data_IF_642161123377
#
_entry.id   IF_642161123377
#
_cell.length_a   1.000
_cell.length_b   1.000
_cell.length_c   1.000
_cell.angle_alpha   90.00
_cell.angle_beta   90.00
_cell.angle_gamma   90.00
#
_symmetry.space_group_name_H-M   'P 1'
#
loop_
_entity.id
_entity.type
_entity.pdbx_description
1 polymer ?
#
# COMPACT_ATOMS: atom_id res chain seq x y z
N UNK A 1 -5.21 -5.47 48.61
CA UNK A 1 -3.95 -4.64 47.58
C UNK A 1 -4.63 -5.91 46.49
N UNK A 2 -5.11 -4.23 45.16
CA UNK A 2 -5.02 -5.15 44.01
C UNK A 2 -3.98 -5.76 43.23
N UNK A 3 -3.57 -6.71 43.02
CA UNK A 3 -2.43 -7.53 41.90
C UNK A 3 -2.28 -7.48 40.49
N UNK A 4 -1.39 -6.47 40.14
CA UNK A 4 -1.62 -6.36 38.96
C UNK A 4 -0.23 -7.15 37.91
N UNK A 5 -1.26 -8.63 37.61
CA UNK A 5 -0.08 -9.04 36.74
C UNK A 5 0.93 -8.81 35.50
N UNK A 6 0.37 -7.45 34.83
CA UNK A 6 0.93 -6.78 33.26
C UNK A 6 1.03 -7.90 32.30
N UNK A 7 0.23 -9.01 32.73
CA UNK A 7 0.38 -9.60 31.36
C UNK A 7 -0.59 -9.27 30.22
N UNK A 8 0.37 -9.94 28.93
CA UNK A 8 -0.60 -8.92 27.70
C UNK A 8 -0.07 -9.78 26.86
N UNK A 9 -0.60 -9.67 25.27
CA UNK A 9 -0.36 -10.39 24.46
C UNK A 9 0.73 -9.59 23.52
N UNK A 10 1.62 -10.55 23.22
CA UNK A 10 2.97 -8.98 22.70
C UNK A 10 2.23 -8.52 20.99
N UNK A 11 2.91 -8.11 20.35
CA UNK A 11 2.47 -7.50 19.22
C UNK A 11 3.20 -8.13 17.70
N UNK A 12 4.02 -8.92 18.78
CA UNK A 12 4.48 -10.13 17.74
C UNK A 12 3.57 -11.38 17.24
N UNK A 13 2.87 -11.27 18.56
CA UNK A 13 1.88 -12.35 18.18
C UNK A 13 1.29 -12.63 16.69
N UNK A 14 1.44 -13.41 15.63
CA UNK A 14 0.80 -13.78 14.87
C UNK A 14 -0.15 -14.91 14.81
N UNK A 15 -1.11 -15.29 14.22
CA UNK A 15 -1.87 -16.31 13.95
C UNK A 15 -0.98 -17.51 13.28
N UNK A 16 -0.87 -18.36 13.34
CA UNK A 16 0.28 -19.29 12.60
C UNK A 16 -0.30 -21.15 12.15
N UNK A 17 -0.29 -21.50 10.90
CA UNK A 17 -1.13 -22.33 10.42
C UNK A 17 -0.69 -23.26 9.11
N UNK A 18 -0.64 -24.30 8.97
CA UNK A 18 -0.13 -24.40 7.44
C UNK A 18 0.67 -24.31 6.73
N UNK A 19 2.08 -23.89 7.34
CA UNK A 19 2.90 -22.98 6.30
C UNK A 19 2.51 -20.90 6.41
N UNK A 20 1.54 -20.58 6.82
CA UNK A 20 0.85 -19.31 6.92
C UNK A 20 1.25 -18.47 8.31
N UNK A 21 1.28 -17.19 7.83
CA UNK A 21 1.58 -16.72 9.40
C UNK A 21 0.38 -15.45 8.96
N UNK A 22 -0.20 -15.18 9.62
CA UNK A 22 -1.00 -13.82 9.70
C UNK A 22 -0.72 -12.85 10.82
N UNK A 23 -0.42 -11.44 10.52
CA UNK A 23 -0.44 -10.69 11.31
C UNK A 23 -1.79 -10.32 12.49
N UNK A 24 -1.66 -9.67 13.74
CA UNK A 24 -2.92 -9.39 14.14
C UNK A 24 -3.29 -7.88 14.16
N UNK A 25 -4.35 -7.51 14.17
CA UNK A 25 -4.73 -5.73 14.20
C UNK A 25 -4.56 -5.96 15.93
N UNK A 26 -3.98 -4.01 16.48
CA UNK A 26 -4.14 -3.40 17.47
C UNK A 26 -5.04 -4.72 18.47
N UNK A 27 -4.57 -5.29 19.61
CA UNK A 27 -5.77 -5.54 20.43
C UNK A 27 -5.45 -5.00 21.58
N UNK A 28 -6.34 -4.84 22.43
CA UNK A 28 -6.46 -4.14 23.69
C UNK A 28 -5.67 -4.92 24.42
N UNK A 29 -5.43 -6.38 24.54
CA UNK A 29 -4.78 -7.06 25.22
C UNK A 29 -3.58 -7.32 25.22
N UNK A 30 -3.22 -6.36 24.40
CA UNK A 30 -1.51 -6.18 23.73
C UNK A 30 -1.32 -5.22 24.64
N UNK A 31 -1.92 -4.20 25.36
CA UNK A 31 -1.53 -3.34 26.10
C UNK A 31 -1.38 -3.32 27.59
N UNK A 32 -0.34 -3.76 28.00
CA UNK A 32 0.41 -3.79 29.68
C UNK A 32 -0.64 -3.14 30.58
N UNK A 33 -1.17 -3.93 31.21
CA UNK A 33 -2.39 -3.39 32.44
C UNK A 33 -1.36 -2.08 33.03
N UNK A 34 -2.24 -0.81 33.46
CA UNK A 34 -1.35 -0.12 34.22
C UNK A 34 -0.03 0.50 33.41
N UNK A 35 0.05 0.60 32.44
CA UNK A 35 0.95 1.15 31.34
C UNK A 35 0.31 2.19 30.29
N UNK A 36 1.06 3.71 30.26
CA UNK A 36 0.61 4.36 29.01
C UNK A 36 0.81 4.17 28.11
N UNK A 37 -0.45 3.54 27.00
CA UNK A 37 -0.04 3.21 25.53
C UNK A 37 1.23 3.67 25.04
N UNK A 38 1.89 5.28 24.80
CA UNK A 38 2.75 5.33 24.22
C UNK A 38 4.06 5.23 25.07
N UNK A 39 4.03 4.52 25.91
CA UNK A 39 5.15 3.57 26.45
C UNK A 39 5.12 1.78 26.04
N UNK A 40 4.39 1.85 25.48
CA UNK A 40 4.44 0.31 24.98
C UNK A 40 4.07 0.07 23.40
N UNK A 41 4.63 -1.43 23.55
CA UNK A 41 5.16 -1.50 21.99
C UNK A 41 3.95 -1.06 20.74
N UNK A 42 2.76 -0.71 21.65
CA UNK A 42 1.56 -0.81 21.04
C UNK A 42 1.23 0.77 20.72
N UNK A 43 1.67 1.89 21.12
CA UNK A 43 2.19 2.95 20.92
C UNK A 43 2.20 3.20 19.15
N UNK A 44 0.93 4.08 18.22
CA UNK A 44 0.83 4.02 16.80
C UNK A 44 2.02 4.66 16.42
N UNK A 45 2.93 3.75 15.40
CA UNK A 45 3.91 4.13 14.46
C UNK A 45 3.42 5.14 13.43
N UNK A 46 4.52 6.13 13.34
CA UNK A 46 4.24 7.00 11.96
C UNK A 46 4.43 6.10 10.62
N UNK A 47 3.29 6.42 10.03
CA UNK A 47 3.27 5.80 8.79
C UNK A 47 3.32 7.09 7.60
N UNK A 48 4.24 6.59 6.46
CA UNK A 48 3.81 7.84 5.46
C UNK A 48 3.12 7.22 3.93
N UNK A 49 2.63 7.89 3.12
CA UNK A 49 1.34 7.28 2.20
C UNK A 49 2.00 8.49 0.89
N UNK A 50 2.26 8.39 -0.16
CA UNK A 50 2.31 9.27 -1.50
C UNK A 50 1.27 8.91 -2.55
N UNK A 51 0.22 9.66 -2.92
CA UNK A 51 -0.52 9.08 -4.14
C UNK A 51 -0.11 9.84 -5.10
N UNK A 52 0.54 9.46 -6.33
CA UNK A 52 0.29 10.38 -7.63
C UNK A 52 -0.52 10.02 -8.45
N UNK A 53 -1.37 11.10 -9.10
CA UNK A 53 -2.59 11.28 -10.37
C UNK A 53 -1.43 11.29 -11.54
N UNK A 54 -1.42 10.71 -12.34
CA UNK A 54 -0.82 10.68 -13.40
C UNK A 54 -1.69 11.69 -13.92
N UNK A 55 -1.16 12.56 -14.95
CA UNK A 55 -1.74 13.49 -15.74
C UNK A 55 -2.98 14.03 -14.63
N UNK A 56 -2.93 14.17 -13.71
CA UNK A 56 -3.26 15.00 -12.66
C UNK A 56 -4.61 15.40 -12.50
N UNK A 57 -5.48 16.06 -12.13
CA UNK A 57 -7.07 16.20 -11.62
C UNK A 57 -7.58 17.66 -12.39
N UNK A 58 -8.80 17.39 -12.28
CA UNK A 58 -9.45 18.80 -13.15
C UNK A 58 -9.98 19.89 -12.21
N UNK A 59 -9.08 20.31 -12.49
CA UNK A 59 -8.44 21.31 -11.11
C UNK A 59 -9.50 22.43 -10.59
N UNK A 60 -10.73 22.94 -11.19
CA UNK A 60 -11.79 23.39 -10.87
C UNK A 60 -12.83 22.65 -10.01
N UNK A 61 -12.69 20.81 -10.32
CA UNK A 61 -13.34 20.23 -9.12
C UNK A 61 -12.51 19.84 -8.37
N UNK A 62 -11.02 20.15 -8.22
CA UNK A 62 -9.99 19.68 -7.02
C UNK A 62 -10.29 20.77 -6.17
N UNK A 63 -9.51 22.27 -6.71
CA UNK A 63 -9.32 23.40 -5.95
C UNK A 63 -10.72 24.46 -5.09
N UNK A 64 -10.76 23.93 -3.61
CA UNK A 64 -11.64 24.76 -3.09
C UNK A 64 -11.14 26.50 -3.75
N UNK A 65 -12.63 27.09 -3.55
CA UNK A 65 -12.14 28.61 -3.53
C UNK A 65 -12.04 29.52 -3.00
N UNK A 66 -12.38 29.23 -2.08
CA UNK A 66 -11.56 29.76 -0.34
C UNK A 66 -10.65 28.91 0.22
N UNK A 67 -9.70 30.03 0.78
CA UNK A 67 -8.61 29.74 1.74
C UNK A 67 -8.67 29.61 3.22
N UNK A 68 -8.19 29.07 4.17
CA UNK A 68 -8.66 28.85 5.25
C UNK A 68 -9.26 27.55 5.60
N UNK A 69 -9.81 27.50 6.97
CA UNK A 69 -10.52 26.03 7.30
C UNK A 69 -11.69 25.51 6.88
N UNK A 70 -12.53 26.98 6.61
CA UNK A 70 -13.96 27.11 6.27
C UNK A 70 -14.18 27.36 4.54
N UNK A 71 -13.25 26.33 3.98
CA UNK A 71 -13.52 25.88 2.87
C UNK A 71 -14.81 24.75 2.37
N UNK A 72 -15.58 24.99 1.12
CA UNK A 72 -16.22 24.14 0.92
C UNK A 72 -15.54 23.02 0.04
N UNK A 73 -15.78 21.65 0.01
CA UNK A 73 -15.33 20.33 -0.68
C UNK A 73 -15.68 20.61 -1.84
N UNK A 74 -14.87 20.33 -3.18
CA UNK A 74 -15.21 20.65 -4.00
C UNK A 74 -15.81 18.96 -4.67
N UNK A 75 -16.25 18.73 -5.95
CA UNK A 75 -16.28 17.22 -6.55
C UNK A 75 -15.75 16.41 -6.13
N UNK A 76 -14.14 16.34 -6.69
CA UNK A 76 -13.30 15.11 -6.01
C UNK A 76 -13.28 15.35 -4.85
N UNK A 77 -13.24 16.49 -3.65
CA UNK A 77 -12.73 16.33 -2.54
C UNK A 77 -13.77 15.80 -1.83
N UNK A 78 -15.11 15.85 -2.41
CA UNK A 78 -16.08 15.61 -1.40
C UNK A 78 -15.84 14.37 -0.41
N UNK A 79 -15.74 13.08 -0.81
CA UNK A 79 -15.49 12.06 -0.07
C UNK A 79 -14.50 12.20 1.46
N UNK A 80 -13.57 13.06 1.13
CA UNK A 80 -13.11 13.52 2.51
C UNK A 80 -13.66 14.75 3.17
N UNK A 81 -14.79 14.48 3.32
CA UNK A 81 -15.32 15.94 3.97
C UNK A 81 -15.47 14.97 5.54
N UNK A 82 -15.53 14.07 6.03
CA UNK A 82 -15.48 13.73 7.26
C UNK A 82 -14.13 13.85 7.72
N UNK A 83 -13.35 14.07 6.83
CA UNK A 83 -12.05 14.82 8.02
C UNK A 83 -11.12 15.66 7.46
N UNK A 84 -12.49 16.79 7.62
CA UNK A 84 -11.63 18.29 7.16
C UNK A 84 -10.71 18.24 8.29
N UNK A 85 -11.11 18.05 9.55
CA UNK A 85 -9.88 18.89 10.66
C UNK A 85 -8.35 17.99 10.49
N UNK A 86 -8.33 16.88 9.48
CA UNK A 86 -7.23 16.34 9.25
C UNK A 86 -6.86 16.48 7.88
N UNK A 87 -7.33 17.45 6.88
CA UNK A 87 -6.67 17.70 5.54
C UNK A 87 -6.62 18.89 5.78
N UNK A 88 -5.00 19.19 4.97
CA UNK A 88 -4.90 20.50 4.14
C UNK A 88 -4.92 20.44 2.13
N UNK A 89 -5.21 21.29 1.89
CA UNK A 89 -5.70 21.43 0.89
C UNK A 89 -4.47 22.51 0.45
N UNK A 90 -3.42 22.15 -0.43
CA UNK A 90 -2.67 23.36 -0.84
C UNK A 90 -2.66 23.14 -2.09
N UNK A 91 -2.97 24.65 -2.67
CA UNK A 91 -3.11 25.39 -3.92
C UNK A 91 -1.76 25.89 -4.74
N UNK A 92 -1.62 25.79 -5.98
CA UNK A 92 -0.68 26.77 -6.69
C UNK A 92 0.72 26.47 -6.24
N UNK A 93 0.65 25.18 -6.17
CA UNK A 93 2.73 24.48 -5.90
C UNK A 93 2.70 23.97 -7.45
N UNK A 94 4.35 24.54 -7.77
CA UNK A 94 4.30 24.34 -9.12
C UNK A 94 5.62 23.31 -9.00
N UNK A 95 6.66 22.79 -9.71
CA UNK A 95 7.63 21.93 -9.59
C UNK A 95 8.36 22.32 -10.41
N UNK A 96 9.48 23.23 -10.49
CA UNK A 96 10.15 23.97 -12.06
C UNK A 96 10.69 22.58 -12.70
N UNK A 97 11.27 21.71 -11.93
CA UNK A 97 11.87 20.35 -11.90
C UNK A 97 11.68 19.55 -12.98
N UNK A 98 10.04 19.73 -12.94
CA UNK A 98 9.30 18.55 -13.55
C UNK A 98 8.87 19.02 -15.32
N UNK A 99 9.33 20.10 -15.45
CA UNK A 99 9.06 20.95 -16.88
C UNK A 99 10.52 20.22 -17.89
N UNK A 100 10.59 20.74 -18.83
CA UNK A 100 11.77 20.53 -19.86
C UNK A 100 11.56 20.71 -21.05
N UNK A 101 12.31 20.85 -21.86
CA UNK A 101 12.72 20.77 -23.42
C UNK A 101 12.06 19.38 -23.97
N UNK A 102 11.13 18.68 -24.56
CA UNK A 102 11.36 17.73 -25.48
C UNK A 102 9.31 18.21 -25.78
N UNK A 103 8.80 16.47 -25.81
CA UNK A 103 7.51 16.15 -25.73
C UNK A 103 6.55 16.65 -24.70
N UNK A 104 5.27 16.41 -24.64
CA UNK A 104 4.45 16.35 -23.99
C UNK A 104 4.65 14.70 -22.78
N UNK A 105 4.38 13.77 -23.38
CA UNK A 105 5.16 12.52 -22.86
C UNK A 105 6.66 12.58 -22.36
N UNK A 106 7.94 13.53 -22.77
CA UNK A 106 8.80 13.51 -22.08
C UNK A 106 8.17 14.71 -20.09
N UNK A 107 7.54 15.61 -20.28
CA UNK A 107 6.94 16.17 -19.14
C UNK A 107 6.50 15.28 -18.48
N UNK A 108 5.23 14.77 -18.71
CA UNK A 108 4.66 13.40 -18.21
C UNK A 108 5.99 12.83 -17.22
N UNK A 109 6.40 12.26 -18.37
CA UNK A 109 7.75 11.51 -16.88
C UNK A 109 8.79 12.09 -16.48
N UNK A 110 8.54 13.36 -16.70
CA UNK A 110 9.39 14.13 -15.84
C UNK A 110 8.76 14.35 -14.46
N UNK A 111 7.69 14.41 -14.91
CA UNK A 111 6.77 14.89 -13.52
C UNK A 111 6.26 13.82 -12.78
N UNK A 112 6.13 12.80 -12.57
CA UNK A 112 6.71 11.65 -12.19
C UNK A 112 8.37 11.45 -10.94
N UNK A 113 8.97 11.38 -11.92
CA UNK A 113 10.14 11.77 -11.54
C UNK A 113 10.31 12.44 -10.15
N UNK A 114 10.04 13.77 -10.51
CA UNK A 114 10.34 14.86 -9.45
C UNK A 114 9.69 15.04 -8.44
N UNK A 115 8.10 14.07 -8.71
CA UNK A 115 7.42 14.41 -7.70
C UNK A 115 7.76 14.00 -5.92
N UNK A 116 8.87 12.96 -6.03
CA UNK A 116 8.84 12.67 -4.59
C UNK A 116 10.50 12.78 -4.21
N UNK A 117 11.28 13.24 -5.65
CA UNK A 117 12.54 12.85 -5.83
C UNK A 117 12.73 14.93 -5.17
N UNK A 118 11.97 16.15 -5.41
CA UNK A 118 11.99 16.81 -6.07
C UNK A 118 13.31 17.40 -7.13
N UNK A 119 13.60 16.34 -7.68
CA UNK A 119 14.84 16.53 -8.99
C UNK A 119 15.17 16.43 -10.53
N UNK A 120 15.41 17.10 -11.07
CA UNK A 120 15.09 16.79 -12.44
C UNK A 120 15.97 15.63 -13.08
N UNK A 121 14.80 14.78 -13.80
CA UNK A 121 15.48 14.26 -14.50
C UNK A 121 16.13 13.95 -16.22
N UNK A 122 17.20 13.82 -15.32
CA UNK A 122 18.82 13.45 -16.56
C UNK A 122 18.31 12.93 -17.62
N UNK A 123 18.40 13.28 -18.79
CA UNK A 123 18.73 12.94 -20.35
C UNK A 123 19.85 11.29 -20.15
N UNK A 124 19.37 10.58 -21.01
CA UNK A 124 20.12 9.19 -21.10
C UNK A 124 19.86 7.84 -21.10
N UNK A 125 20.68 7.13 -21.18
CA UNK A 125 20.59 5.48 -21.49
C UNK A 125 20.27 5.17 -19.71
N UNK A 126 21.02 5.67 -18.58
CA UNK A 126 21.16 5.55 -17.41
C UNK A 126 19.85 6.75 -16.67
N UNK A 127 19.31 5.99 -16.07
CA UNK A 127 18.25 6.98 -14.97
C UNK A 127 18.39 7.22 -14.13
N UNK A 128 18.41 8.61 -13.64
CA UNK A 128 19.35 9.63 -12.58
C UNK A 128 18.34 10.82 -11.99
N UNK A 129 18.20 10.46 -10.99
CA UNK A 129 16.79 11.26 -10.04
C UNK A 129 17.49 10.88 -8.42
N UNK A 130 17.13 12.10 -7.69
CA UNK A 130 17.30 11.90 -6.44
C UNK A 130 16.78 10.82 -5.90
N UNK A 131 17.28 10.92 -4.59
CA UNK A 131 16.79 9.93 -3.53
C UNK A 131 15.32 10.67 -3.18
N UNK A 132 14.01 9.18 -3.40
CA UNK A 132 12.94 10.29 -3.15
C UNK A 132 12.58 10.32 -1.66
N UNK A 133 11.34 10.87 -1.24
CA UNK A 133 11.15 11.48 0.10
C UNK A 133 10.34 10.30 0.70
N UNK A 134 10.11 9.04 0.25
CA UNK A 134 9.54 8.11 0.60
C UNK A 134 10.69 7.15 1.45
N UNK A 135 11.65 7.21 0.48
CA UNK A 135 12.65 6.19 0.54
C UNK A 135 14.01 6.90 2.11
N UNK A 136 13.95 8.18 1.62
CA UNK A 136 14.31 9.02 3.11
C UNK A 136 13.62 8.63 4.32
N UNK A 137 12.73 8.86 4.37
CA UNK A 137 11.59 8.31 5.04
C UNK A 137 12.20 6.86 5.47
N UNK A 138 11.65 5.66 4.63
CA UNK A 138 11.68 4.63 5.39
C UNK A 138 13.01 4.18 5.77
N UNK A 139 14.37 4.48 5.50
CA UNK A 139 15.84 4.18 6.23
C UNK A 139 15.17 4.79 7.99
N UNK A 140 14.66 5.94 7.89
CA UNK A 140 13.99 6.47 9.40
C UNK A 140 12.85 5.85 10.10
N UNK A 141 12.49 5.29 9.56
CA UNK A 141 10.70 5.18 10.48
C UNK A 141 10.34 3.42 9.67
N UNK A 142 10.63 3.04 8.64
CA UNK A 142 10.99 1.56 7.89
C UNK A 142 11.54 0.65 8.78
N UNK A 143 12.04 0.72 9.74
CA UNK A 143 12.79 -0.28 10.63
C UNK A 143 12.70 -1.49 10.90
N UNK A 144 11.07 -0.54 11.44
CA UNK A 144 11.17 -1.99 12.84
C UNK A 144 9.27 -2.22 12.37
N UNK A 145 9.74 -2.32 10.62
CA UNK A 145 8.92 -3.44 9.83
C UNK A 145 9.15 -4.50 9.14
N UNK A 146 8.93 -5.73 8.87
CA UNK A 146 9.65 -6.76 7.96
C UNK A 146 9.60 -5.70 6.36
N UNK A 147 8.82 -4.73 5.95
CA UNK A 147 8.65 -4.69 4.89
C UNK A 147 8.70 -2.82 5.03
N UNK A 148 10.17 -2.46 4.81
CA UNK A 148 10.17 -0.64 4.97
C UNK A 148 9.24 0.04 4.02
N UNK A 149 9.41 -0.03 2.81
CA UNK A 149 8.21 0.18 2.13
C UNK A 149 7.42 -0.56 1.57
N UNK A 150 6.41 -0.25 0.70
CA UNK A 150 5.56 -0.94 -0.40
C UNK A 150 5.22 -0.04 -1.93
N UNK A 151 5.76 0.03 -2.48
CA UNK A 151 5.42 0.53 -4.10
C UNK A 151 4.76 0.38 -4.78
N UNK A 152 3.74 0.44 -5.14
CA UNK A 152 2.10 0.61 -5.94
C UNK A 152 2.17 1.38 -6.95
N UNK A 153 1.39 0.73 -8.01
CA UNK A 153 0.55 1.19 -9.07
C UNK A 153 0.10 0.32 -9.59
N UNK A 154 -1.43 1.29 -10.81
CA UNK A 154 -2.10 0.60 -11.28
C UNK A 154 -1.67 0.13 -12.52
N UNK A 155 -1.22 0.79 -13.37
CA UNK A 155 -0.86 1.04 -14.85
C UNK A 155 0.33 -0.28 -15.11
N UNK A 156 0.32 -0.75 -16.28
CA UNK A 156 1.65 -1.46 -16.72
C UNK A 156 2.48 -0.82 -17.21
N UNK A 157 3.74 -0.89 -17.33
CA UNK A 157 5.05 -0.32 -17.66
C UNK A 157 4.48 -0.74 -19.51
N UNK A 158 4.28 0.46 -20.44
CA UNK A 158 4.33 0.62 -21.63
C UNK A 158 6.01 1.07 -22.40
N UNK A 159 5.75 0.21 -23.51
CA UNK A 159 7.24 0.48 -24.43
C UNK A 159 8.03 1.86 -24.51
N UNK A 160 7.31 2.99 -24.64
CA UNK A 160 7.91 4.59 -25.38
C UNK A 160 7.61 5.27 -24.06
N UNK A 161 9.21 5.82 -24.13
CA UNK A 161 9.15 6.86 -22.91
C UNK A 161 10.33 8.46 -23.54
N UNK A 162 9.70 8.56 -24.83
CA UNK A 162 10.14 9.64 -25.44
C UNK A 162 11.08 10.01 -25.00
N UNK A 163 12.57 9.37 -25.44
CA UNK A 163 13.75 9.74 -25.56
C UNK A 163 14.58 9.99 -23.97
N UNK A 164 13.53 9.74 -23.39
CA UNK A 164 13.91 9.52 -21.28
C UNK A 164 13.86 8.49 -21.23
N UNK A 165 14.54 7.51 -20.08
CA UNK A 165 14.98 6.11 -19.44
C UNK A 165 13.34 5.83 -18.99
N UNK A 166 12.40 5.06 -18.96
CA UNK A 166 11.18 4.53 -18.64
C UNK A 166 11.08 4.59 -17.37
N UNK A 167 12.31 4.51 -16.68
CA UNK A 167 12.26 4.27 -15.07
C UNK A 167 11.69 5.61 -14.50
N UNK A 168 11.52 6.96 -15.29
CA UNK A 168 11.07 7.89 -15.19
C UNK A 168 9.61 8.17 -14.93
N UNK A 169 9.37 7.10 -15.56
CA UNK A 169 7.63 6.90 -15.76
C UNK A 169 7.09 5.74 -14.76
N UNK A 170 8.24 4.51 -14.65
CA UNK A 170 7.47 3.62 -14.05
C UNK A 170 7.67 3.47 -12.61
N UNK A 171 7.92 4.53 -11.57
CA UNK A 171 8.36 4.61 -10.65
C UNK A 171 8.31 5.89 -10.19
N UNK A 172 7.94 6.48 -8.98
CA UNK A 172 7.76 7.31 -7.93
C UNK A 172 8.65 7.42 -6.92
N UNK A 173 9.44 6.22 -7.27
CA UNK A 173 10.17 5.41 -5.78
C UNK A 173 11.58 5.64 -6.02
N UNK A 174 12.67 6.07 -5.59
CA UNK A 174 14.00 6.13 -5.90
C UNK A 174 14.90 6.40 -4.38
N UNK A 175 15.37 5.00 -4.35
CA UNK A 175 16.70 4.75 -3.37
C UNK A 175 17.43 4.94 -3.52
N UNK A 176 18.58 5.26 -4.79
CA UNK A 176 19.28 6.83 -4.15
C UNK A 176 19.29 7.52 -5.77
N UNK A 177 20.77 8.22 -5.93
CA UNK A 177 21.08 8.90 -7.34
C UNK A 177 19.98 8.06 -8.77
N UNK A 178 20.68 6.71 -8.66
CA UNK A 178 21.01 6.04 -9.78
C UNK A 178 19.61 4.45 -9.41
N UNK A 179 19.06 4.64 -8.48
CA UNK A 179 18.36 2.90 -8.11
C UNK A 179 16.86 3.37 -7.83
N UNK A 180 16.11 3.12 -9.23
CA UNK A 180 14.39 2.94 -8.97
C UNK A 180 14.25 2.46 -8.70
N UNK A 181 12.89 1.72 -7.78
CA UNK A 181 12.59 0.82 -7.35
C UNK A 181 11.21 0.66 -8.02
N UNK A 182 10.97 -0.87 -8.35
CA UNK A 182 10.25 -1.28 -9.17
C UNK A 182 8.90 -1.18 -8.35
N UNK A 183 7.56 -0.72 -9.07
CA UNK A 183 6.13 -0.58 -8.44
C UNK A 183 5.44 -1.92 -8.72
N UNK A 184 4.53 -2.17 -7.63
CA UNK A 184 3.70 -3.56 -8.38
C UNK A 184 2.33 -2.70 -8.44
N UNK A 185 1.84 -3.68 -9.35
CA UNK A 185 0.66 -3.46 -10.19
C UNK A 185 -0.49 -4.71 -9.77
N UNK A 186 -0.22 -6.17 -9.64
CA UNK A 186 -0.43 -7.11 -9.56
C UNK A 186 -0.98 -7.32 -7.98
N UNK A 187 -2.65 -6.91 -7.41
CA UNK A 187 -3.07 -6.97 -6.27
C UNK A 187 -2.92 -8.61 -5.33
N UNK A 188 -2.63 -9.62 -5.87
CA UNK A 188 -2.03 -10.91 -5.28
C UNK A 188 -1.21 -10.88 -4.94
N UNK A 189 0.20 -10.47 -6.06
CA UNK A 189 1.65 -10.29 -5.20
C UNK A 189 1.24 -9.05 -4.26
N UNK A 190 1.10 -8.36 -4.34
CA UNK A 190 0.72 -7.05 -3.47
C UNK A 190 0.66 -8.12 -1.85
N UNK A 191 -0.64 -8.56 -1.96
CA UNK A 191 -1.44 -9.29 -1.16
C UNK A 191 -0.54 -10.54 0.06
N UNK A 192 0.06 -11.14 -0.90
CA UNK A 192 1.48 -11.80 -0.91
C UNK A 192 2.65 -11.78 -0.17
N UNK A 193 2.73 -10.45 -0.77
CA UNK A 193 3.79 -9.77 0.14
C UNK A 193 3.82 -9.25 1.74
N UNK A 194 2.18 -8.61 2.05
CA UNK A 194 1.98 -7.98 2.90
C UNK A 194 1.55 -8.95 3.86
N UNK A 195 0.58 -10.49 3.33
CA UNK A 195 0.26 -11.45 4.03
C UNK A 195 0.41 -13.00 4.13
N UNK A 196 1.38 -12.85 2.87
CA UNK A 196 2.03 -14.31 2.46
C UNK A 196 3.09 -14.48 3.85
N UNK A 197 3.48 -15.46 3.28
CA UNK A 197 4.79 -16.32 4.27
C UNK A 197 6.29 -16.25 3.65
N UNK A 198 6.98 -16.44 4.71
CA UNK A 198 8.77 -16.62 4.30
C UNK A 198 8.62 -17.95 3.60
N UNK A 199 8.04 -18.26 2.76
CA UNK A 199 7.86 -19.98 1.96
C UNK A 199 8.66 -18.95 0.75
N UNK A 200 9.68 -20.11 -0.18
CA UNK A 200 9.89 -19.83 -1.25
C UNK A 200 9.21 -19.77 -2.32
N UNK A 201 9.56 -18.90 -3.80
CA UNK A 201 8.63 -18.71 -4.82
C UNK A 201 8.00 -20.08 -5.33
N UNK A 202 8.51 -21.13 -5.19
CA UNK A 202 7.92 -22.36 -5.65
C UNK A 202 7.12 -22.59 -4.75
N UNK A 203 6.66 -22.13 -3.86
CA UNK A 203 5.81 -22.90 -2.63
C UNK A 203 4.70 -21.83 -2.81
N UNK A 204 5.01 -20.28 -3.06
CA UNK A 204 3.94 -19.25 -3.32
C UNK A 204 2.89 -19.69 -4.05
N UNK A 205 4.08 -20.19 -5.54
CA UNK A 205 3.12 -20.44 -7.00
C UNK A 205 2.48 -21.61 -6.85
N UNK A 206 2.90 -22.66 -6.06
CA UNK A 206 2.05 -23.40 -5.60
C UNK A 206 0.45 -23.29 -4.82
N UNK A 207 0.56 -22.68 -3.93
CA UNK A 207 -0.27 -21.92 -3.67
C UNK A 207 -1.34 -21.23 -4.75
N UNK A 208 -0.96 -20.84 -5.38
CA UNK A 208 -1.70 -19.99 -6.22
C UNK A 208 -2.27 -20.98 -7.53
N UNK A 209 -1.74 -21.78 -7.17
CA UNK A 209 -3.01 -23.08 -8.36
C UNK A 209 -3.70 -24.24 -7.38
N UNK A 210 -3.31 -23.56 -5.78
CA UNK A 210 -4.56 -24.81 -4.95
C UNK A 210 -5.39 -23.75 -4.61
N UNK A 211 -5.28 -22.87 -4.56
CA UNK A 211 -6.99 -22.02 -4.51
C UNK A 211 -7.37 -22.43 -2.52
N UNK A 212 -6.31 -22.50 -1.98
CA UNK A 212 -6.25 -22.70 -0.65
C UNK A 212 -5.80 -21.15 0.40
N UNK A 213 -6.90 -20.51 0.59
CA UNK A 213 -6.79 -19.18 1.35
C UNK A 213 -5.78 -19.19 2.52
N UNK A 214 -5.29 -17.93 1.95
CA UNK A 214 -4.46 -17.92 3.64
C UNK A 214 -5.33 -17.85 4.90
N UNK A 215 -6.75 -17.55 4.90
CA UNK A 215 -7.11 -17.59 6.36
C UNK A 215 -7.47 -18.60 6.31
N UNK A 216 -7.74 -19.92 5.51
CA UNK A 216 -7.82 -21.10 5.72
C UNK A 216 -6.89 -21.91 6.79
N UNK A 217 -5.58 -21.61 6.71
CA UNK A 217 -4.49 -21.89 6.99
C UNK A 217 -4.23 -21.85 8.09
N UNK A 218 -5.04 -20.31 8.80
CA UNK A 218 -4.41 -19.77 9.97
C UNK A 218 -5.60 -19.99 11.42
N UNK A 219 -7.02 -20.76 10.42
CA UNK A 219 -8.28 -20.27 11.15
C UNK A 219 -8.13 -20.92 12.51
N UNK A 220 -7.51 -22.00 12.52
CA UNK A 220 -7.63 -23.10 13.67
C UNK A 220 -6.84 -22.42 15.15
N UNK A 221 -5.61 -21.84 14.71
CA UNK A 221 -4.93 -20.56 15.39
C UNK A 221 -5.76 -19.62 15.98
N UNK A 222 -6.67 -19.14 14.87
CA UNK A 222 -7.60 -17.89 15.31
C UNK A 222 -8.63 -18.18 15.90
N UNK A 223 -9.56 -19.21 16.17
CA UNK A 223 -10.25 -20.03 16.91
C UNK A 223 -9.42 -20.15 18.30
N UNK A 224 -8.10 -20.85 18.14
CA UNK A 224 -7.94 -20.80 19.59
C UNK A 224 -7.52 -19.81 20.02
N UNK A 225 -6.78 -18.59 19.24
CA UNK A 225 -6.71 -16.87 19.91
C UNK A 225 -7.72 -16.95 20.74
N UNK A 226 -8.77 -16.76 19.91
CA UNK A 226 -10.03 -16.01 20.01
C UNK A 226 -10.79 -16.43 21.49
N UNK A 227 -10.60 -17.70 22.10
CA UNK A 227 -10.92 -18.32 23.34
C UNK A 227 -10.25 -17.59 24.55
N UNK A 228 -8.78 -17.15 24.33
CA UNK A 228 -7.98 -16.17 25.14
C UNK A 228 -8.50 -15.00 25.04
N UNK A 229 -9.32 -14.21 24.69
CA UNK A 229 -9.36 -12.67 23.99
C UNK A 229 -10.39 -12.38 24.52
N UNK A 230 -10.73 -10.97 25.34
CA UNK A 230 -11.87 -10.58 25.78
C UNK A 230 -12.42 -10.17 24.52
N UNK A 231 -14.13 -9.56 25.14
CA UNK A 231 -15.19 -9.66 24.21
C UNK A 231 -14.67 -8.17 23.11
N UNK A 232 -14.28 -7.39 23.72
CA UNK A 232 -14.00 -6.59 22.62
C UNK A 232 -12.82 -6.84 21.53
N UNK A 233 -11.60 -7.69 21.60
CA UNK A 233 -10.63 -7.95 20.81
C UNK A 233 -11.43 -9.10 19.89
N UNK A 234 -11.82 -9.65 20.40
CA UNK A 234 -12.75 -10.77 19.91
C UNK A 234 -13.32 -10.13 18.43
N UNK A 235 -14.47 -9.23 19.08
CA UNK A 235 -14.84 -8.36 17.81
C UNK A 235 -14.06 -7.69 16.58
N UNK A 236 -12.43 -7.55 17.46
CA UNK A 236 -11.86 -7.01 16.49
C UNK A 236 -10.96 -7.57 15.65
N UNK A 237 -10.55 -8.31 16.14
CA UNK A 237 -10.03 -10.38 15.46
C UNK A 237 -11.31 -10.69 14.11
N UNK A 238 -12.18 -10.78 14.37
CA UNK A 238 -13.35 -11.21 14.12
C UNK A 238 -13.66 -10.15 12.46
N UNK A 239 -13.59 -9.04 12.93
CA UNK A 239 -13.19 -7.71 11.95
C UNK A 239 -12.72 -7.92 10.84
N UNK A 240 -11.01 -7.57 11.69
CA UNK A 240 -9.85 -8.02 10.72
C UNK A 240 -9.94 -8.88 9.79
N UNK A 241 -10.43 -10.63 10.23
CA UNK A 241 -10.33 -11.54 9.59
C UNK A 241 -10.96 -11.46 8.46
N UNK A 242 -12.60 -11.13 8.47
CA UNK A 242 -13.54 -11.10 7.60
C UNK A 242 -13.18 -9.87 6.52
N UNK A 243 -12.30 -8.75 6.61
CA UNK A 243 -11.98 -8.03 5.99
C UNK A 243 -10.77 -8.86 5.15
N UNK A 244 -9.80 -9.21 5.74
CA UNK A 244 -8.64 -10.26 4.58
C UNK A 244 -9.52 -11.23 3.84
N UNK A 245 -10.65 -11.85 4.04
CA UNK A 245 -11.32 -13.13 3.25
C UNK A 245 -12.06 -12.28 2.18
N UNK A 246 -12.33 -10.99 2.38
CA UNK A 246 -13.23 -10.31 1.43
C UNK A 246 -12.24 -9.84 0.49
N UNK A 247 -11.04 -9.50 0.93
CA UNK A 247 -9.73 -8.86 -0.41
C UNK A 247 -9.08 -10.25 -0.92
N UNK A 248 -9.13 -11.57 0.06
CA UNK A 248 -9.07 -12.70 -0.95
C UNK A 248 -9.89 -13.29 -1.84
N UNK A 249 -11.55 -13.21 -1.62
CA UNK A 249 -12.47 -13.52 -2.34
C UNK A 249 -12.27 -12.18 -3.63
N UNK A 250 -12.07 -11.38 -3.64
CA UNK A 250 -11.92 -10.53 -4.44
C UNK A 250 -10.92 -10.51 -5.51
N UNK A 251 -9.52 -10.92 -4.68
CA UNK A 251 -8.03 -11.33 -5.89
C UNK A 251 -8.79 -12.81 -6.44
N UNK A 252 -9.39 -13.65 -6.22
CA UNK A 252 -10.17 -14.94 -6.47
C UNK A 252 -10.55 -15.14 -7.65
N UNK A 253 -11.69 -14.66 -7.55
CA UNK A 253 -12.91 -13.98 -8.83
C UNK A 253 -12.46 -13.19 -9.68
N UNK A 254 -11.60 -11.97 -9.15
CA UNK A 254 -10.51 -11.71 -10.76
C UNK A 254 -9.65 -12.29 -11.25
N UNK A 255 -9.06 -13.49 -10.46
CA UNK A 255 -8.28 -14.38 -11.20
C UNK A 255 -9.20 -15.45 -12.25
N UNK A 256 -10.09 -15.57 -11.64
CA UNK A 256 -11.30 -16.85 -11.92
C UNK A 256 -11.59 -16.01 -13.43
N UNK A 257 -12.14 -14.81 -12.87
CA UNK A 257 -12.85 -14.33 -14.95
C UNK A 257 -11.58 -14.16 -15.66
N UNK A 258 -9.97 -13.92 -14.96
CA UNK A 258 -9.39 -13.86 -16.22
C UNK A 258 -9.37 -15.18 -17.18
N UNK A 259 -9.23 -15.73 -16.00
CA UNK A 259 -8.84 -17.67 -16.77
C UNK A 259 -10.21 -18.00 -18.02
N UNK A 260 -11.35 -17.70 -17.66
CA UNK A 260 -12.57 -17.66 -18.97
C UNK A 260 -12.25 -17.30 -19.93
N UNK A 261 -11.60 -16.19 -20.20
CA UNK A 261 -12.01 -15.57 -21.51
C UNK A 261 -10.93 -15.72 -22.70
N UNK A 262 -9.48 -16.26 -22.19
CA UNK A 262 -8.61 -15.89 -23.74
C UNK A 262 -7.39 -17.56 -23.07
N UNK A 263 -7.07 -18.14 -24.29
CA UNK A 263 -5.72 -19.03 -24.30
C UNK A 263 -5.00 -18.28 -24.74
N UNK A 264 -4.58 -17.42 -23.88
CA UNK A 264 -3.26 -16.63 -23.63
C UNK A 264 -1.91 -17.19 -22.98
N UNK A 265 -1.04 -17.65 -22.71
CA UNK A 265 0.21 -18.74 -21.74
C UNK A 265 -0.02 -17.54 -20.61
N UNK A 266 0.43 -17.91 -19.68
CA UNK A 266 0.55 -17.54 -18.26
C UNK A 266 1.50 -16.71 -17.45
N UNK A 267 0.83 -15.18 -18.22
CA UNK A 267 1.35 -14.16 -16.82
C UNK A 267 0.38 -14.12 -16.17
N UNK A 268 1.24 -13.53 -15.06
CA UNK A 268 0.73 -13.61 -13.75
C UNK A 268 -0.94 -13.28 -13.33
N UNK A 269 -1.93 -13.88 -13.62
CA UNK A 269 -2.95 -13.30 -13.26
C UNK A 269 -3.29 -12.90 -12.15
N UNK A 270 -4.49 -11.57 -12.21
CA UNK A 270 -4.63 -11.27 -10.70
C UNK A 270 -4.85 -9.96 -10.94
N UNK A 271 -4.32 -8.73 -11.79
CA UNK A 271 -5.42 -7.75 -11.98
C UNK A 271 -6.36 -6.80 -12.72
N UNK A 272 -7.32 -6.43 -12.13
CA UNK A 272 -9.07 -6.66 -12.21
C UNK A 272 -8.79 -5.97 -13.87
N UNK A 273 -9.70 -6.42 -14.86
CA UNK A 273 -9.78 -5.99 -16.41
C UNK A 273 -10.51 -4.33 -16.27
N UNK A 274 -11.57 -3.97 -15.12
CA UNK A 274 -11.90 -2.95 -14.96
C UNK A 274 -10.86 -1.91 -13.76
N UNK A 275 -10.41 -0.95 -14.58
CA UNK A 275 -10.04 0.32 -13.77
C UNK A 275 -10.31 0.68 -12.22
N UNK A 276 -11.78 1.06 -11.99
CA UNK A 276 -12.00 1.23 -11.24
C UNK A 276 -11.75 0.34 -9.84
N UNK A 277 -12.54 -1.13 -9.92
CA UNK A 277 -12.63 -2.29 -9.38
C UNK A 277 -10.55 -2.63 -9.08
N UNK A 278 -10.21 -2.18 -10.00
CA UNK A 278 -7.95 -2.22 -9.60
C UNK A 278 -8.13 -1.43 -8.71
N UNK A 279 -8.15 -0.02 -9.00
CA UNK A 279 -7.60 0.95 -7.97
C UNK A 279 -8.50 0.70 -6.25
N UNK A 280 -9.67 0.37 -6.42
CA UNK A 280 -10.19 0.13 -4.91
C UNK A 280 -9.74 -1.18 -4.50
N UNK A 281 -9.25 -2.22 -5.20
CA UNK A 281 -8.60 -3.67 -4.72
C UNK A 281 -7.08 -2.53 -4.17
N UNK A 282 -6.61 -2.16 -4.57
CA UNK A 282 -5.08 -1.64 -4.35
C UNK A 282 -5.37 -0.49 -3.43
N UNK A 283 -6.09 0.00 -3.04
CA UNK A 283 -6.59 0.67 -1.98
C UNK A 283 -6.99 -0.13 -0.87
N UNK A 284 -7.07 -0.83 -0.85
CA UNK A 284 -7.66 -1.94 0.00
C UNK A 284 -6.63 -2.64 0.98
N UNK A 285 -5.50 -2.84 0.14
CA UNK A 285 -4.73 -3.47 0.23
C UNK A 285 -3.37 -2.56 1.20
#
# INVERSE_FOLDING_TARGET
>A
MAFVAKKHLSRRTFLRGAGAALALPLLDSMVPAATALAQTAAAAKTRFGAIYFPHGATMYSWTPAKEGSAFDFTLILQPLEPYRDRINIISDLAHPAAYGGGSATANHNRSAAAFLTGAHAEAGTQAKCGMSLDQALAQKIGQETPLPSIEMKIEDSTLSCDGLNCAYRDTISWQSSTSPLPMQNNPQVIFERLFGDGSTDEQRRTRRTKSFGLLDAVLSDAASLRKSLPANDQKRLDAYLNDVREIERRIERTGQQLSADLDIPPTPTGAPKDFEEHIKLMFDL
#
